data_IF_955489952036
#
_entry.id   IF_955489952036
#
_cell.length_a   1.000
_cell.length_b   1.000
_cell.length_c   1.000
_cell.angle_alpha   90.00
_cell.angle_beta   90.00
_cell.angle_gamma   90.00
#
_symmetry.space_group_name_H-M   'P 1'
#
loop_
_entity.id
_entity.type
_entity.pdbx_description
1 polymer ?
#
# COMPACT_ATOMS: atom_id res chain seq x y z
N UNK A 1 7.60 -15.94 7.95
CA UNK A 1 8.40 -14.98 6.99
C UNK A 1 6.95 -14.59 6.18
N UNK A 2 6.31 -13.23 6.16
CA UNK A 2 5.44 -12.77 5.85
C UNK A 2 6.03 -11.67 4.09
N UNK A 3 5.21 -12.22 3.06
CA UNK A 3 5.55 -11.21 2.04
C UNK A 3 4.74 -10.48 1.61
N UNK A 4 4.85 -9.01 1.80
CA UNK A 4 3.25 -8.21 1.34
C UNK A 4 4.14 -7.50 0.45
N UNK A 5 3.12 -7.32 -1.25
CA UNK A 5 3.10 -6.55 -1.85
C UNK A 5 2.21 -5.47 -1.87
N UNK A 6 2.61 -4.03 -1.76
CA UNK A 6 2.06 -3.12 -1.92
C UNK A 6 1.71 -2.42 -3.33
N UNK A 7 0.33 -2.40 -3.69
CA UNK A 7 0.18 -2.15 -5.17
C UNK A 7 -0.89 -0.45 -5.16
N UNK A 8 -0.08 0.41 -6.21
CA UNK A 8 -1.20 1.49 -6.40
C UNK A 8 -1.05 1.58 -8.32
N UNK A 9 -1.14 2.46 -8.84
CA UNK A 9 -1.64 3.04 -10.29
C UNK A 9 -0.16 3.05 -11.12
N UNK A 10 0.79 4.20 -10.23
CA UNK A 10 1.97 4.63 -10.96
C UNK A 10 3.31 3.91 -10.23
N UNK A 11 3.22 3.29 -9.05
CA UNK A 11 4.46 2.76 -7.96
C UNK A 11 5.23 3.90 -8.06
N UNK A 12 4.47 5.36 -7.73
CA UNK A 12 5.39 6.33 -7.62
C UNK A 12 4.92 7.33 -6.14
N UNK A 13 3.51 7.14 -5.73
CA UNK A 13 3.02 7.87 -4.53
C UNK A 13 2.79 6.71 -3.27
N UNK A 14 1.68 6.32 -3.24
CA UNK A 14 0.67 5.42 -2.63
C UNK A 14 1.79 4.08 -2.29
N UNK A 15 1.62 3.17 -3.31
CA UNK A 15 2.36 2.00 -2.58
C UNK A 15 4.35 2.25 -2.42
N UNK A 16 4.51 3.14 -2.42
CA UNK A 16 6.16 3.09 -2.44
C UNK A 16 6.08 4.19 -0.65
N UNK A 17 5.35 4.81 -0.36
CA UNK A 17 4.79 5.40 1.03
C UNK A 17 4.30 4.06 1.89
N UNK A 18 3.18 3.06 1.20
CA UNK A 18 3.19 2.08 2.23
C UNK A 18 4.42 1.12 2.02
N UNK A 19 4.98 0.82 1.34
CA UNK A 19 6.56 0.43 1.76
C UNK A 19 7.40 0.77 2.74
N UNK A 20 7.17 1.89 1.94
CA UNK A 20 8.27 2.31 3.38
C UNK A 20 8.05 2.70 5.05
N UNK A 21 6.54 2.51 4.55
CA UNK A 21 6.03 3.04 6.14
C UNK A 21 5.70 1.72 7.00
N UNK A 22 5.89 1.02 5.86
CA UNK A 22 4.91 -0.53 6.68
C UNK A 22 6.74 -1.20 7.08
N UNK A 23 7.65 -1.11 6.31
CA UNK A 23 9.46 -0.74 6.69
C UNK A 23 10.03 -0.49 8.16
N UNK A 24 9.53 0.16 7.86
CA UNK A 24 9.64 1.33 9.41
C UNK A 24 8.89 0.94 10.89
N UNK A 25 7.56 0.26 10.42
CA UNK A 25 6.84 -0.13 11.57
C UNK A 25 7.11 -1.46 12.16
N UNK A 26 8.09 -2.70 11.08
CA UNK A 26 8.70 -3.62 11.54
C UNK A 26 9.45 -3.99 12.18
N UNK A 27 10.41 -2.42 11.66
CA UNK A 27 11.85 -2.18 11.94
C UNK A 27 11.74 -1.82 13.21
N UNK A 28 10.67 -0.74 13.48
CA UNK A 28 10.58 -0.53 15.44
C UNK A 28 9.94 -1.38 15.92
N UNK A 29 9.21 -2.75 15.47
CA UNK A 29 8.48 -3.41 16.26
C UNK A 29 9.79 -5.04 16.42
N UNK A 30 10.96 -4.36 16.13
CA UNK A 30 11.74 -5.74 15.94
C UNK A 30 11.78 -7.04 15.35
N UNK A 31 10.82 -6.71 13.99
CA UNK A 31 10.65 -7.89 13.27
C UNK A 31 10.58 -7.92 12.06
N UNK A 32 11.64 -7.05 11.51
CA UNK A 32 11.93 -7.03 10.17
C UNK A 32 12.81 -8.08 9.43
N UNK A 33 12.91 -9.43 10.59
CA UNK A 33 13.22 -10.84 9.74
C UNK A 33 12.58 -11.65 9.54
N UNK A 34 11.06 -11.00 10.07
CA UNK A 34 9.68 -11.87 9.35
C UNK A 34 9.13 -11.42 8.62
N UNK A 35 9.72 -10.56 7.82
CA UNK A 35 8.94 -9.75 6.51
C UNK A 35 9.84 -10.05 5.45
N UNK A 36 9.18 -9.75 4.38
CA UNK A 36 9.74 -9.03 2.91
C UNK A 36 8.62 -8.06 2.36
N UNK A 37 8.89 -7.39 2.28
CA UNK A 37 7.99 -5.75 1.70
C UNK A 37 8.74 -5.24 0.32
N UNK A 38 7.81 -5.19 -0.57
CA UNK A 38 7.94 -4.76 -1.77
C UNK A 38 6.70 -3.81 -2.14
N UNK A 39 7.08 -3.41 -3.76
CA UNK A 39 5.44 -2.31 -4.19
C UNK A 39 5.90 -2.35 -5.87
N UNK A 40 4.78 -2.35 -6.37
CA UNK A 40 4.66 -2.56 -7.91
C UNK A 40 3.49 -1.63 -8.30
N UNK A 41 2.93 -1.10 -9.39
CA UNK A 41 1.98 -0.56 -9.92
C UNK A 41 1.08 -1.60 -10.94
N UNK A 42 -0.01 -1.25 -11.13
CA UNK A 42 -0.52 -1.75 -12.38
C UNK A 42 -0.58 -1.26 -13.22
N UNK A 43 0.43 -0.42 -13.82
CA UNK A 43 0.55 0.69 -15.34
C UNK A 43 2.29 0.71 -15.19
N UNK A 44 2.33 0.64 -16.49
CA UNK A 44 3.98 0.74 -16.58
C UNK A 44 4.76 2.84 -17.24
N UNK A 45 3.50 3.18 -16.91
CA UNK A 45 3.96 4.67 -17.19
C UNK A 45 4.91 5.39 -16.71
N UNK A 46 5.52 5.12 -15.21
CA UNK A 46 6.21 5.44 -14.55
C UNK A 46 7.52 4.72 -14.37
N UNK A 47 7.69 3.43 -15.09
CA UNK A 47 8.45 2.42 -14.82
C UNK A 47 10.05 2.90 -15.04
N UNK A 48 10.33 2.44 -13.90
CA UNK A 48 12.00 3.41 -13.60
C UNK A 48 12.08 4.26 -12.81
N UNK A 49 11.25 5.14 -12.63
CA UNK A 49 10.83 6.76 -11.70
C UNK A 49 11.21 6.50 -10.60
N UNK A 50 11.97 7.28 -9.66
CA UNK A 50 12.13 7.16 -8.09
C UNK A 50 10.64 7.36 -7.65
N UNK A 51 10.51 7.22 -6.24
CA UNK A 51 9.41 7.91 -5.22
C UNK A 51 9.23 9.51 -5.91
N UNK A 52 7.81 10.13 -5.84
CA UNK A 52 7.18 11.13 -6.41
C UNK A 52 7.78 12.02 -5.25
N UNK A 53 8.21 13.36 -5.61
CA UNK A 53 8.92 14.09 -4.57
C UNK A 53 8.22 14.08 -3.30
N UNK A 54 6.66 14.17 -3.41
CA UNK A 54 5.85 15.02 -2.30
C UNK A 54 5.58 13.27 -1.61
N UNK A 55 5.86 12.29 -1.48
CA UNK A 55 6.12 11.28 -1.05
C UNK A 55 7.45 11.40 -0.49
N UNK A 56 8.68 11.56 -0.98
CA UNK A 56 9.62 11.68 -0.53
C UNK A 56 10.01 13.05 0.82
N UNK A 57 9.12 13.76 0.72
CA UNK A 57 9.02 14.87 1.39
C UNK A 57 8.40 14.90 2.50
N UNK A 58 7.12 14.23 2.55
CA UNK A 58 5.78 13.62 3.50
C UNK A 58 6.99 12.25 4.56
N UNK A 59 7.34 11.93 3.83
CA UNK A 59 8.27 10.54 4.91
C UNK A 59 9.57 11.13 5.79
N UNK A 60 10.42 12.33 4.96
CA UNK A 60 11.07 12.93 5.64
C UNK A 60 10.68 13.82 6.51
N UNK A 61 9.75 14.97 6.58
CA UNK A 61 9.07 15.32 7.98
C UNK A 61 8.17 14.67 8.67
N UNK A 62 8.19 13.06 8.71
CA UNK A 62 7.41 11.99 9.92
C UNK A 62 8.55 11.10 10.13
N UNK A 63 9.74 11.45 9.56
CA UNK A 63 11.20 10.88 9.97
C UNK A 63 10.91 9.38 9.98
N UNK A 64 10.59 9.28 8.47
CA UNK A 64 10.65 7.47 8.17
C UNK A 64 11.85 7.13 7.02
N UNK A 65 12.54 6.50 7.57
CA UNK A 65 13.39 6.38 5.87
C UNK A 65 12.97 5.69 4.97
N UNK A 66 13.05 6.24 3.82
CA UNK A 66 12.95 6.39 2.50
C UNK A 66 13.15 4.40 2.14
N UNK A 67 12.60 3.83 1.85
CA UNK A 67 12.89 2.97 1.12
C UNK A 67 13.43 2.99 -0.55
N UNK A 68 14.36 3.04 -0.86
CA UNK A 68 14.95 2.84 -2.04
C UNK A 68 14.40 1.93 -3.22
N UNK A 69 13.47 2.36 -4.05
CA UNK A 69 12.85 2.34 -5.22
C UNK A 69 12.21 3.01 -6.73
N UNK A 70 12.54 1.86 -7.12
CA UNK A 70 12.55 2.08 -8.69
C UNK A 70 11.20 1.48 -9.47
N UNK A 71 9.96 2.20 -9.50
CA UNK A 71 8.43 1.97 -10.13
C UNK A 71 8.57 1.28 -11.35
N UNK A 72 7.95 -0.31 -10.74
CA UNK A 72 7.84 -1.35 -12.04
C UNK A 72 6.25 -1.44 -11.83
N UNK A 73 6.19 -2.60 -13.22
CA UNK A 73 4.85 -3.17 -13.24
C UNK A 73 4.54 -4.78 -12.23
N UNK A 74 3.21 -4.72 -11.55
CA UNK A 74 3.07 -6.27 -11.33
C UNK A 74 3.06 -6.69 -12.26
N UNK A 75 3.83 -8.37 -12.52
CA UNK A 75 3.42 -9.30 -13.55
C UNK A 75 2.94 -10.29 -12.71
N UNK A 76 2.00 -10.90 -13.48
CA UNK A 76 1.30 -12.62 -13.70
C UNK A 76 2.04 -13.24 -12.70
N UNK A 77 3.07 -13.96 -13.02
CA UNK A 77 4.05 -14.68 -12.19
C UNK A 77 4.76 -14.34 -10.92
N UNK A 78 4.29 -13.18 -10.42
CA UNK A 78 4.57 -12.90 -9.17
C UNK A 78 3.41 -13.46 -8.01
N UNK A 79 2.55 -13.68 -8.06
CA UNK A 79 1.16 -14.27 -7.72
C UNK A 79 1.67 -15.25 -6.47
N UNK A 80 2.10 -16.35 -6.79
CA UNK A 80 2.97 -17.09 -6.25
C UNK A 80 3.67 -16.78 -5.38
N UNK A 81 4.84 -15.49 -5.53
CA UNK A 81 5.54 -15.18 -4.48
C UNK A 81 5.19 -14.18 -3.63
N UNK A 82 3.71 -13.75 -3.20
CA UNK A 82 3.57 -13.00 -2.19
C UNK A 82 2.87 -13.37 -1.33
N UNK A 83 2.06 -13.86 -0.33
CA UNK A 83 1.50 -13.96 0.59
C UNK A 83 0.18 -12.93 0.87
N UNK A 84 0.55 -12.07 0.55
CA UNK A 84 -0.59 -10.93 0.83
C UNK A 84 -0.17 -10.01 -0.26
N UNK A 85 -1.41 -9.21 -0.65
CA UNK A 85 -1.56 -8.37 -1.84
C UNK A 85 -2.16 -6.78 -1.78
N UNK A 86 -1.34 -6.07 -1.34
CA UNK A 86 -2.56 -4.92 -0.62
C UNK A 86 -2.63 -3.48 -1.88
N UNK A 87 -3.56 -3.47 -2.26
CA UNK A 87 -3.96 -2.40 -3.20
C UNK A 87 -4.68 -1.18 -2.23
N UNK A 88 -4.80 -0.06 -3.09
CA UNK A 88 -5.24 1.69 -2.42
C UNK A 88 -6.76 1.27 -3.08
N UNK A 89 -7.07 1.22 -4.09
CA UNK A 89 -8.22 2.15 -4.63
C UNK A 89 -9.29 0.66 -5.52
N UNK A 90 -10.15 0.87 -5.66
CA UNK A 90 -11.17 0.02 -6.69
C UNK A 90 -10.73 -0.53 -8.02
N UNK A 91 -9.42 0.96 -8.29
CA UNK A 91 -9.04 0.87 -9.67
C UNK A 91 -8.18 -0.16 -9.88
N UNK A 92 -6.94 0.03 -8.64
CA UNK A 92 -6.15 -0.81 -8.47
C UNK A 92 -6.75 -2.65 -8.65
N UNK A 93 -7.75 -2.77 -7.74
CA UNK A 93 -7.98 -3.81 -7.58
C UNK A 93 -8.98 -4.75 -9.23
N UNK A 94 -9.87 -3.64 -9.71
CA UNK A 94 -9.96 -4.47 -11.05
C UNK A 94 -8.97 -4.68 -12.02
N UNK A 95 -7.67 -4.00 -12.09
CA UNK A 95 -6.77 -3.98 -12.74
C UNK A 95 -5.86 -5.50 -12.05
N UNK A 96 -5.80 -5.65 -10.68
CA UNK A 96 -4.88 -6.88 -9.88
C UNK A 96 -6.17 -7.77 -10.36
N UNK A 97 -7.32 -8.40 -10.29
CA UNK A 97 -8.22 -9.36 -10.21
C UNK A 97 -7.97 -10.01 -12.00
N UNK A 98 -7.93 -8.92 -12.66
CA UNK A 98 -7.64 -9.34 -14.64
C UNK A 98 -6.15 -9.98 -14.38
N UNK A 99 -5.22 -9.34 -13.97
CA UNK A 99 -3.78 -9.64 -13.90
C UNK A 99 -3.64 -11.27 -12.86
N UNK A 100 -4.27 -11.37 -12.19
CA UNK A 100 -4.34 -12.27 -10.73
C UNK A 100 -5.31 -13.29 -11.40
N UNK A 101 -5.75 -13.73 -12.23
CA UNK A 101 -7.17 -14.47 -12.23
C UNK A 101 -8.35 -14.73 -11.78
N UNK A 102 -8.18 -13.24 -10.89
CA UNK A 102 -9.68 -13.25 -10.07
C UNK A 102 -9.36 -13.43 -8.65
N UNK A 103 -8.01 -13.57 -8.43
CA UNK A 103 -7.19 -13.77 -7.10
C UNK A 103 -7.62 -14.99 -6.41
N UNK A 104 -7.22 -16.18 -6.84
CA UNK A 104 -7.74 -18.11 -6.43
C UNK A 104 -7.80 -18.30 -5.48
N UNK A 105 -6.37 -17.03 -4.62
CA UNK A 105 -5.97 -17.86 -3.19
C UNK A 105 -6.70 -16.75 -2.18
N UNK A 106 -7.44 -15.62 -2.69
CA UNK A 106 -7.63 -14.26 -1.74
C UNK A 106 -6.17 -13.91 -1.13
N UNK A 107 -5.42 -13.55 -2.05
CA UNK A 107 -4.30 -12.83 -1.49
C UNK A 107 -4.46 -11.32 -1.83
N UNK A 108 -4.98 -10.87 -2.24
CA UNK A 108 -5.34 -9.42 -2.58
C UNK A 108 -6.46 -8.40 -1.60
N UNK A 109 -6.20 -7.29 -0.89
CA UNK A 109 -6.78 -7.05 0.17
C UNK A 109 -6.93 -5.20 -0.11
N UNK A 110 -7.97 -4.90 0.67
CA UNK A 110 -7.47 -3.11 -0.09
C UNK A 110 -6.93 -2.85 1.87
N UNK A 111 -5.64 -2.01 1.59
CA UNK A 111 -5.48 -1.71 2.92
C UNK A 111 -5.97 -1.02 3.85
N UNK A 112 -7.26 -0.10 3.34
CA UNK A 112 -7.97 0.49 4.87
C UNK A 112 -8.83 -0.76 4.99
N UNK A 113 -9.09 -1.80 4.28
CA UNK A 113 -10.51 -3.04 4.97
C UNK A 113 -9.17 -3.38 6.53
N UNK A 114 -8.06 -3.63 6.94
CA UNK A 114 -7.48 -4.19 7.92
C UNK A 114 -8.14 -2.99 8.86
N UNK A 115 -8.11 -1.74 8.89
CA UNK A 115 -8.62 -0.93 10.18
C UNK A 115 -10.04 -1.31 10.76
N UNK A 116 -10.49 -1.74 11.40
CA UNK A 116 -11.78 -2.42 12.31
C UNK A 116 -12.95 -1.09 12.19
N UNK A 117 -13.84 -1.38 11.91
CA UNK A 117 -14.97 -0.83 11.76
C UNK A 117 -15.42 -0.45 12.83
N UNK A 118 -14.92 -0.12 14.13
CA UNK A 118 -15.19 0.03 15.77
C UNK A 118 -13.89 1.16 15.62
N UNK A 119 -13.52 1.23 14.56
CA UNK A 119 -12.35 2.44 14.92
C UNK A 119 -12.64 3.67 14.82
N UNK A 120 -11.94 4.47 15.55
CA UNK A 120 -11.63 5.68 15.95
C UNK A 120 -11.44 6.81 14.85
N UNK A 121 -10.40 5.85 13.75
CA UNK A 121 -9.96 6.35 12.91
C UNK A 121 -11.18 7.54 12.37
N UNK A 122 -10.10 8.12 11.87
CA UNK A 122 -10.80 9.90 10.86
C UNK A 122 -10.26 10.19 9.74
N UNK A 123 -10.58 10.04 9.04
CA UNK A 123 -12.11 10.07 7.96
C UNK A 123 -12.41 8.66 8.20
N UNK A 124 -13.70 7.72 8.76
CA UNK A 124 -13.48 6.83 8.99
C UNK A 124 -13.23 5.90 7.90
N UNK A 125 -12.40 4.43 7.31
CA UNK A 125 -12.17 3.60 6.46
C UNK A 125 -13.69 2.50 6.57
N UNK A 126 -14.36 2.40 6.77
CA UNK A 126 -15.57 1.98 6.60
C UNK A 126 -16.89 2.81 6.21
N UNK A 127 -17.39 2.85 4.96
CA UNK A 127 -18.51 3.88 5.20
C UNK A 127 -20.19 3.29 5.34
N UNK A 128 -20.99 4.04 5.69
CA UNK A 128 -22.30 3.17 5.87
C UNK A 128 -22.75 2.27 5.36
N UNK A 129 -22.77 2.00 3.95
CA UNK A 129 -23.25 0.59 3.35
C UNK A 129 -22.20 -0.32 3.49
N UNK A 130 -21.49 -0.38 4.52
CA UNK A 130 -20.46 -1.39 4.44
C UNK A 130 -18.96 -1.40 3.77
N UNK A 131 -18.84 -0.71 3.01
CA UNK A 131 -17.96 -0.33 1.81
C UNK A 131 -16.88 -0.16 2.60
N UNK A 132 -15.63 -0.26 1.94
CA UNK A 132 -14.17 0.23 2.44
C UNK A 132 -13.95 1.30 1.21
N UNK A 133 -13.44 2.82 2.30
CA UNK A 133 -13.25 3.75 1.21
C UNK A 133 -11.53 3.24 0.75
N UNK A 134 -11.56 4.28 -0.66
CA UNK A 134 -9.98 4.21 -1.24
C UNK A 134 -9.50 4.67 -0.28
N UNK A 135 -7.79 4.38 -0.26
CA UNK A 135 -6.65 5.33 -0.30
C UNK A 135 -6.60 6.29 -1.85
N UNK A 136 -6.67 7.97 -1.24
CA UNK A 136 -7.23 8.75 -1.88
C UNK A 136 -5.42 9.01 -2.94
N UNK A 137 -5.43 9.18 -4.65
CA UNK A 137 -4.35 9.49 -5.07
C UNK A 137 -3.89 10.67 -5.07
N UNK A 138 -2.57 11.16 -4.30
CA UNK A 138 -1.77 12.18 -4.23
C UNK A 138 -1.60 12.93 -5.65
N UNK A 139 -1.19 12.41 -6.72
CA UNK A 139 -1.01 12.61 -7.76
C UNK A 139 -2.43 13.60 -8.17
N UNK A 140 -3.25 13.53 -7.48
CA UNK A 140 -4.61 13.90 -8.46
C UNK A 140 -4.99 15.57 -7.02
N UNK A 141 -5.30 14.78 -6.01
CA UNK A 141 -5.24 15.88 -4.94
C UNK A 141 -4.39 16.83 -4.44
N UNK A 142 -3.23 16.41 -5.01
CA UNK A 142 -1.75 17.40 -4.11
C UNK A 142 -1.77 17.15 -2.33
N UNK A 143 -2.47 15.98 -1.90
CA UNK A 143 -2.65 16.29 -0.58
C UNK A 143 -1.79 14.38 -0.16
N UNK A 144 -0.72 15.19 0.09
CA UNK A 144 0.00 13.68 0.87
C UNK A 144 -0.15 13.54 2.01
N UNK A 145 -0.67 14.97 2.75
CA UNK A 145 -0.62 14.46 4.33
C UNK A 145 -2.14 13.80 4.78
N UNK A 146 -3.09 13.81 3.95
CA UNK A 146 -4.25 12.56 4.00
C UNK A 146 -4.03 11.46 3.55
N UNK A 147 -3.32 11.04 2.44
CA UNK A 147 -2.78 9.85 1.84
C UNK A 147 -1.58 9.18 3.40
N UNK A 148 -0.63 10.07 3.50
CA UNK A 148 0.23 9.00 4.51
C UNK A 148 -0.80 8.96 5.99
N UNK A 149 -1.82 9.94 6.47
CA UNK A 149 -2.43 9.25 7.49
C UNK A 149 -3.38 8.16 7.15
N UNK A 150 -3.80 7.64 5.73
CA UNK A 150 -4.80 6.94 5.69
C UNK A 150 -3.43 5.56 5.46
N UNK A 151 -2.33 5.90 4.59
CA UNK A 151 -1.29 4.65 4.68
C UNK A 151 -0.60 4.27 5.79
N UNK A 152 -0.30 5.34 7.16
CA UNK A 152 -0.23 4.83 8.60
C UNK A 152 -1.01 3.94 9.31
N UNK A 153 -2.10 4.54 9.24
CA UNK A 153 -3.19 3.77 9.70
C UNK A 153 -3.38 2.32 9.07
N UNK A 154 -3.49 2.17 7.95
CA UNK A 154 -3.80 1.19 7.56
C UNK A 154 -2.86 -0.47 7.31
N UNK A 155 -1.66 0.76 7.77
CA UNK A 155 -0.40 -0.29 7.77
C UNK A 155 -0.02 -0.19 8.74
N UNK A 156 -0.37 0.12 10.41
CA UNK A 156 -0.84 -0.18 11.69
C UNK A 156 -1.66 -1.20 12.26
N UNK A 157 -2.68 -1.28 11.35
CA UNK A 157 -3.84 -2.39 11.47
C UNK A 157 -3.27 -3.88 11.08
N UNK A 158 -2.90 -3.74 9.34
CA UNK A 158 -1.92 -4.45 8.90
C UNK A 158 -1.15 -5.66 9.58
N UNK A 159 -0.57 -4.51 10.36
CA UNK A 159 0.83 -5.27 11.23
C UNK A 159 0.09 -5.98 12.42
N UNK A 160 -1.06 -5.50 13.05
CA UNK A 160 -1.56 -5.60 13.93
C UNK A 160 -1.99 -7.33 13.66
N UNK A 161 -2.34 -7.50 12.74
CA UNK A 161 -3.20 -8.62 12.11
C UNK A 161 -2.15 -9.64 11.77
N UNK A 162 -1.15 -9.38 11.77
CA UNK A 162 0.06 -10.37 11.61
C UNK A 162 1.50 -10.86 12.45
#
# INVERSE_FOLDING_TARGET
>A
MHRILFVCLGNICRSTMAQSVMQYLVDEAGRSDEFVIDSAGTSSEESGNPPHRGTVEKLRRERIPLVAHHARRARAAEYDKWGLIVYMDEDNEWALMRLFNNDPEHKCAKLLSFIPEDSSFRPRAHLHDGTVRDVADPWWTGNFDDTYRDVRAGCEALLATL
#
